data_IF_983644803376
#
_entry.id   IF_983644803376
#
_cell.length_a   1.000
_cell.length_b   1.000
_cell.length_c   1.000
_cell.angle_alpha   90.00
_cell.angle_beta   90.00
_cell.angle_gamma   90.00
#
_symmetry.space_group_name_H-M   'P 1'
#
loop_
_entity.id
_entity.type
_entity.pdbx_description
1 polymer ?
#
# COMPACT_ATOMS: atom_id res chain seq x y z
N UNK A 1 31.59 32.98 19.07
CA UNK A 1 30.78 32.05 19.77
C UNK A 1 29.18 32.27 19.53
N UNK A 2 28.98 33.25 19.51
CA UNK A 2 27.47 33.29 19.36
C UNK A 2 26.72 32.41 17.70
N UNK A 3 27.37 33.01 17.07
CA UNK A 3 27.01 32.52 15.67
C UNK A 3 26.71 31.10 15.71
N UNK A 4 28.00 30.28 16.22
CA UNK A 4 27.93 29.06 16.46
C UNK A 4 26.91 28.05 17.04
N UNK A 5 26.39 28.86 18.14
CA UNK A 5 25.33 28.58 19.01
C UNK A 5 23.98 28.57 18.38
N UNK A 6 23.79 29.37 17.33
CA UNK A 6 22.82 29.14 16.79
C UNK A 6 22.70 28.64 15.73
N UNK A 7 23.56 28.46 14.68
CA UNK A 7 24.08 27.80 13.25
C UNK A 7 24.00 26.41 13.82
N UNK A 8 24.14 25.77 14.90
CA UNK A 8 24.41 24.11 14.85
C UNK A 8 22.96 23.70 15.03
N UNK A 9 22.34 24.13 16.55
CA UNK A 9 21.05 23.69 16.22
C UNK A 9 19.96 23.74 14.87
N UNK A 10 20.16 25.11 14.18
CA UNK A 10 19.45 25.24 12.82
C UNK A 10 20.05 23.92 11.81
N UNK A 11 21.56 23.72 12.13
CA UNK A 11 21.63 22.48 11.15
C UNK A 11 21.24 21.16 11.64
N UNK A 12 21.21 21.30 12.40
CA UNK A 12 20.71 20.02 13.54
C UNK A 12 18.90 19.98 12.74
N UNK A 13 18.30 21.12 12.72
CA UNK A 13 16.80 20.72 12.57
C UNK A 13 16.68 20.13 11.34
N UNK A 14 17.38 21.23 10.21
CA UNK A 14 18.03 20.73 9.18
C UNK A 14 17.90 19.01 8.44
N UNK A 15 18.96 18.81 9.20
CA UNK A 15 19.52 17.33 9.18
C UNK A 15 18.12 16.13 9.49
N UNK A 16 17.67 16.60 10.45
CA UNK A 16 16.77 15.76 10.73
C UNK A 16 15.89 15.63 10.17
N UNK A 17 14.80 16.53 9.87
CA UNK A 17 14.13 16.88 8.59
C UNK A 17 14.34 16.09 7.22
N UNK A 18 15.46 16.27 6.94
CA UNK A 18 15.90 15.14 5.45
C UNK A 18 16.05 13.92 5.90
N UNK A 19 16.58 13.68 6.51
CA UNK A 19 16.44 12.04 7.08
C UNK A 19 15.10 11.61 7.66
N UNK A 20 13.52 12.56 7.53
CA UNK A 20 12.62 12.46 8.21
C UNK A 20 11.88 12.02 6.93
N UNK A 21 12.50 13.01 6.11
CA UNK A 21 11.64 12.98 4.67
C UNK A 21 12.19 12.03 3.91
N UNK A 22 13.59 11.06 3.92
CA UNK A 22 14.23 10.52 3.50
C UNK A 22 13.29 9.02 3.80
N UNK A 23 13.33 8.54 5.38
CA UNK A 23 12.67 7.55 5.73
C UNK A 23 11.05 7.36 5.65
N UNK A 24 10.59 8.66 5.62
CA UNK A 24 8.93 8.62 5.10
C UNK A 24 8.65 8.20 3.75
N UNK A 25 9.93 8.44 2.67
CA UNK A 25 9.91 8.36 0.98
C UNK A 25 9.82 6.92 1.45
N UNK A 26 10.96 6.19 1.84
CA UNK A 26 10.97 4.89 1.67
C UNK A 26 9.96 3.83 2.31
N UNK A 27 9.09 4.57 3.41
CA UNK A 27 8.27 3.69 3.77
C UNK A 27 6.98 3.66 3.02
N UNK A 28 6.77 5.07 2.31
CA UNK A 28 5.62 4.82 1.09
C UNK A 28 5.73 4.11 -0.10
N UNK A 29 7.41 3.85 0.10
CA UNK A 29 7.52 3.24 -1.68
C UNK A 29 7.11 1.77 -1.26
N UNK A 30 7.94 0.79 -0.17
CA UNK A 30 7.45 -0.14 0.30
C UNK A 30 6.08 -0.72 0.65
N UNK A 31 5.12 0.43 1.58
CA UNK A 31 3.92 0.10 1.15
C UNK A 31 2.81 0.14 0.12
N UNK A 32 3.52 0.83 -1.25
CA UNK A 32 2.84 1.00 -2.38
C UNK A 32 3.40 -0.42 -3.44
N UNK A 33 4.43 -0.55 -2.85
CA UNK A 33 5.08 -1.89 -3.42
C UNK A 33 4.42 -3.14 -3.16
N UNK A 34 4.32 -3.22 -1.88
CA UNK A 34 3.65 -4.52 -0.89
C UNK A 34 2.08 -4.51 -1.74
N UNK A 35 1.36 -3.16 -1.75
CA UNK A 35 0.04 -3.17 -2.53
C UNK A 35 0.23 -3.53 -3.98
N UNK A 36 1.13 -3.50 -5.00
CA UNK A 36 0.88 -3.47 -6.04
C UNK A 36 1.65 -4.79 -6.05
N UNK A 37 2.69 -5.56 -5.48
CA UNK A 37 2.34 -6.95 -5.25
C UNK A 37 1.64 -7.55 -4.91
N UNK A 38 0.45 -7.43 -4.33
CA UNK A 38 -0.50 -7.52 -3.47
C UNK A 38 -1.96 -8.48 -4.67
N UNK A 39 -1.91 -6.83 -5.48
CA UNK A 39 -2.61 -6.75 -6.51
C UNK A 39 -2.21 -7.53 -7.85
N UNK A 40 -1.45 -7.99 -8.20
CA UNK A 40 -0.32 -8.51 -9.26
C UNK A 40 -0.72 -9.88 -9.14
N UNK A 41 -0.79 -10.54 -7.88
CA UNK A 41 -0.44 -11.79 -7.53
C UNK A 41 -1.98 -11.96 -7.66
N UNK A 42 -3.12 -11.74 -6.60
CA UNK A 42 -4.43 -11.77 -7.21
C UNK A 42 -5.03 -11.84 -8.45
N UNK A 43 -4.24 -11.08 -9.32
CA UNK A 43 -5.08 -10.68 -10.45
C UNK A 43 -4.68 -12.02 -11.91
N UNK A 44 -3.22 -12.35 -11.20
CA UNK A 44 -2.58 -13.85 -12.09
C UNK A 44 -3.91 -15.33 -11.15
N UNK A 45 -4.40 -14.89 -10.38
CA UNK A 45 -5.54 -16.06 -9.75
C UNK A 45 -6.27 -16.36 -10.50
N UNK A 46 -6.58 -16.81 -11.80
CA UNK A 46 -7.71 -16.83 -12.71
C UNK A 46 -8.28 -18.51 -12.71
N UNK A 47 -9.69 -17.96 -13.30
CA UNK A 47 -10.61 -19.07 -13.00
C UNK A 47 -10.13 -20.13 -14.56
N UNK A 48 -9.29 -21.04 -14.44
CA UNK A 48 -8.94 -21.80 -15.19
C UNK A 48 -10.06 -22.90 -15.50
N UNK A 49 -10.89 -22.69 -15.19
CA UNK A 49 -12.38 -23.41 -15.66
C UNK A 49 -12.89 -22.82 -16.27
N UNK A 50 -13.40 -21.36 -16.10
CA UNK A 50 -13.66 -20.80 -16.81
C UNK A 50 -12.96 -20.51 -18.41
N UNK A 51 -12.18 -20.22 -17.84
CA UNK A 51 -11.14 -20.22 -19.40
C UNK A 51 -11.11 -21.25 -20.29
N UNK A 52 -11.20 -22.27 -19.72
CA UNK A 52 -11.03 -23.97 -20.53
C UNK A 52 -12.64 -23.96 -21.23
N UNK A 53 -13.83 -23.24 -20.30
CA UNK A 53 -14.76 -23.62 -20.75
C UNK A 53 -15.17 -22.82 -21.88
N UNK A 54 -15.28 -21.57 -21.59
CA UNK A 54 -15.68 -20.14 -22.42
C UNK A 54 -14.47 -19.57 -23.34
N UNK A 55 -13.14 -19.75 -23.11
CA UNK A 55 -12.19 -18.78 -23.20
C UNK A 55 -12.28 -17.44 -22.63
N UNK A 56 -13.26 -16.77 -21.76
CA UNK A 56 -12.84 -16.10 -21.34
C UNK A 56 -12.15 -15.49 -19.93
N UNK A 57 -11.66 -14.45 -19.80
CA UNK A 57 -10.62 -14.41 -18.70
C UNK A 57 -11.90 -13.81 -17.65
N UNK A 58 -11.58 -14.87 -16.65
CA UNK A 58 -12.70 -14.17 -15.86
C UNK A 58 -11.05 -14.87 -14.02
N UNK A 59 -11.06 -13.87 -12.95
CA UNK A 59 -10.16 -13.78 -11.55
C UNK A 59 -11.35 -14.91 -10.91
N UNK A 60 -10.77 -15.57 -10.23
CA UNK A 60 -10.92 -16.74 -9.13
C UNK A 60 -12.45 -15.70 -8.03
N UNK A 61 -12.77 -16.81 -7.62
CA UNK A 61 -13.99 -16.29 -6.48
C UNK A 61 -13.12 -15.63 -5.32
N UNK A 62 -12.26 -15.78 -5.03
CA UNK A 62 -11.19 -15.58 -4.07
C UNK A 62 -10.16 -14.52 -3.94
N UNK A 63 -10.26 -14.22 -4.82
CA UNK A 63 -9.18 -13.21 -5.70
C UNK A 63 -9.12 -11.79 -4.76
N UNK A 64 -10.07 -11.57 -3.96
CA UNK A 64 -10.35 -10.30 -3.07
C UNK A 64 -9.16 -10.73 -1.63
N UNK A 65 -9.34 -12.10 -1.46
CA UNK A 65 -9.20 -12.80 -0.23
C UNK A 65 -7.67 -13.06 -0.28
N UNK A 66 -7.12 -13.32 -1.68
CA UNK A 66 -5.79 -13.67 -1.82
C UNK A 66 -4.85 -12.18 -1.92
N UNK A 67 -5.56 -10.78 -2.46
CA UNK A 67 -5.10 -9.86 -2.53
C UNK A 67 -4.65 -9.37 -0.87
N UNK A 68 -5.45 -9.35 -0.28
CA UNK A 68 -5.81 -9.14 1.30
C UNK A 68 -4.61 -10.00 2.25
N UNK A 69 -4.52 -11.44 1.86
CA UNK A 69 -3.46 -12.02 2.49
C UNK A 69 -1.95 -11.62 1.92
N UNK A 70 -1.90 -11.59 1.06
CA UNK A 70 -0.78 -11.00 0.25
C UNK A 70 0.01 -9.62 0.65
N UNK A 71 -1.38 -9.10 0.57
CA UNK A 71 -0.82 -7.44 1.26
C UNK A 71 -0.25 -7.33 2.80
N UNK A 72 -1.20 -8.31 3.49
CA UNK A 72 -0.75 -8.41 5.17
C UNK A 72 0.69 -9.16 5.16
N UNK A 73 0.89 -10.12 4.24
CA UNK A 73 2.56 -10.74 4.19
C UNK A 73 3.44 -9.55 3.65
N UNK A 74 3.04 -9.24 2.83
CA UNK A 74 4.17 -8.10 2.42
C UNK A 74 4.55 -6.99 3.34
N UNK A 75 3.09 -6.63 4.12
CA UNK A 75 3.61 -5.17 4.75
C UNK A 75 3.82 -5.84 6.43
N UNK A 76 3.96 -7.11 6.50
CA UNK A 76 4.66 -7.77 7.76
C UNK A 76 6.24 -7.34 7.78
N UNK A 77 6.59 -7.97 6.09
CA UNK A 77 8.08 -7.38 6.04
C UNK A 77 8.83 -5.99 6.28
N UNK A 78 7.62 -5.30 5.93
CA UNK A 78 7.60 -3.80 6.76
C UNK A 78 6.75 -3.24 8.01
N UNK A 79 6.79 -4.21 9.11
CA UNK A 79 6.33 -4.12 10.09
C UNK A 79 6.98 -2.80 11.12
N UNK A 80 8.42 -3.17 11.39
CA UNK A 80 8.96 -1.71 11.80
C UNK A 80 8.59 -0.93 11.47
N UNK A 81 8.33 -0.44 10.19
CA UNK A 81 7.82 1.08 9.53
C UNK A 81 6.24 1.73 10.07
N UNK A 82 5.92 -0.07 10.64
CA UNK A 82 4.22 0.82 10.62
C UNK A 82 3.62 0.96 12.19
N UNK A 83 2.85 1.65 12.15
CA UNK A 83 2.30 1.79 13.82
C UNK A 83 1.02 0.69 13.87
N UNK A 84 0.66 -0.49 13.76
CA UNK A 84 -0.06 -1.45 14.23
C UNK A 84 0.30 -2.79 13.31
N UNK A 85 -0.23 -3.67 13.55
CA UNK A 85 0.02 -5.21 12.83
C UNK A 85 -0.46 -5.18 11.43
N UNK A 86 0.01 -5.67 10.96
CA UNK A 86 0.12 -5.90 9.23
C UNK A 86 -1.46 -6.64 8.98
N UNK A 87 -1.92 -7.56 9.54
CA UNK A 87 -2.88 -7.94 9.40
C UNK A 87 -4.04 -7.43 9.43
N UNK A 88 -4.28 -6.45 10.84
CA UNK A 88 -5.03 -5.48 11.10
C UNK A 88 -5.17 -4.08 10.08
N UNK A 89 -4.11 -4.32 9.91
CA UNK A 89 -4.04 -2.55 8.27
C UNK A 89 -4.52 -3.39 7.27
N UNK A 90 -4.33 -4.63 6.97
CA UNK A 90 -5.05 -4.94 5.50
C UNK A 90 -6.05 -5.67 5.68
N UNK A 91 -7.13 -5.74 7.02
CA UNK A 91 -8.46 -6.16 7.17
C UNK A 91 -9.28 -4.74 7.00
N UNK A 92 -8.53 -3.62 7.45
CA UNK A 92 -8.99 -2.33 7.39
C UNK A 92 -9.04 -2.00 5.87
N UNK A 93 -8.17 -2.39 4.76
CA UNK A 93 -7.91 -2.04 3.37
C UNK A 93 -9.85 -2.48 2.59
N UNK A 94 -10.07 -1.46 1.72
CA UNK A 94 -10.99 -1.66 1.16
C UNK A 94 -10.17 -2.33 -0.52
N UNK A 95 -10.56 -3.82 -0.61
CA UNK A 95 -9.89 -4.34 -1.35
C UNK A 95 -11.55 -4.90 -2.37
N UNK A 96 -11.14 -4.49 -3.35
CA UNK A 96 -12.27 -5.30 -4.80
C UNK A 96 -11.51 -5.75 -5.69
N UNK A 97 -12.57 -6.95 -5.78
CA UNK A 97 -12.27 -7.71 -7.15
C UNK A 97 -13.19 -7.84 -7.99
N UNK A 98 -12.64 -7.52 -9.23
CA UNK A 98 -13.84 -7.46 -10.25
C UNK A 98 -13.53 -8.62 -10.99
N UNK A 99 -14.45 -9.65 -11.00
CA UNK A 99 -14.19 -10.88 -11.57
C UNK A 99 -14.18 -10.72 -13.20
N UNK A 100 -15.00 -10.40 -13.73
CA UNK A 100 -15.10 -10.15 -15.09
C UNK A 100 -15.58 -8.69 -15.80
N UNK A 101 -15.33 -8.56 -17.17
CA UNK A 101 -15.16 -6.80 -17.56
C UNK A 101 -16.82 -7.36 -18.79
N UNK A 102 -16.86 -5.80 -18.58
CA UNK A 102 -17.09 -4.74 -18.01
C UNK A 102 -17.41 -4.21 -16.41
N UNK A 103 -16.49 -3.80 -15.84
CA UNK A 103 -16.97 -3.52 -14.91
C UNK A 103 -16.98 -2.01 -13.92
N UNK A 104 -17.77 -1.69 -13.45
CA UNK A 104 -17.24 -0.28 -12.73
C UNK A 104 -17.31 -0.18 -11.36
N UNK A 105 -16.26 0.60 -11.09
CA UNK A 105 -15.79 1.07 -9.85
C UNK A 105 -16.48 2.27 -9.20
N UNK A 106 -17.18 2.02 -8.48
CA UNK A 106 -17.84 2.93 -7.49
C UNK A 106 -17.46 3.68 -6.34
N UNK A 107 -16.20 3.74 -5.96
CA UNK A 107 -15.41 4.14 -5.47
C UNK A 107 -14.17 5.36 -6.25
N UNK A 108 -13.70 4.79 -7.58
CA UNK A 108 -12.74 5.90 -8.19
C UNK A 108 -13.46 6.56 -9.06
N UNK A 109 -14.29 5.70 -9.78
CA UNK A 109 -15.28 6.72 -10.68
C UNK A 109 -14.81 5.81 -11.89
N UNK A 110 -13.78 4.61 -11.87
CA UNK A 110 -13.34 4.11 -13.14
C UNK A 110 -13.85 3.06 -13.81
N UNK A 111 -13.98 2.70 -15.12
CA UNK A 111 -14.34 1.81 -15.93
C UNK A 111 -13.83 0.95 -16.42
N UNK A 112 -13.61 -0.78 -16.15
CA UNK A 112 -12.69 -1.33 -16.30
C UNK A 112 -12.70 -2.43 -17.65
N UNK A 113 -12.16 -2.37 -18.25
CA UNK A 113 -12.53 -3.39 -19.31
C UNK A 113 -11.90 -4.90 -19.66
N UNK A 114 -11.41 -4.75 -18.55
CA UNK A 114 -10.44 -6.30 -18.32
C UNK A 114 -10.70 -6.40 -16.78
N UNK A 115 -11.07 -7.94 -16.21
CA UNK A 115 -10.84 -8.11 -14.97
C UNK A 115 -10.05 -7.83 -14.53
N UNK A 116 -10.07 -7.23 -12.78
CA UNK A 116 -9.24 -5.89 -12.49
C UNK A 116 -9.60 -6.54 -10.52
N UNK A 117 -8.24 -6.20 -9.97
CA UNK A 117 -8.14 -6.03 -8.60
C UNK A 117 -7.51 -4.54 -8.24
N UNK A 118 -8.11 -4.28 -7.28
CA UNK A 118 -7.95 -3.05 -6.73
C UNK A 118 -7.69 -3.04 -5.27
N UNK A 119 -6.71 -2.37 -4.43
CA UNK A 119 -6.74 -1.94 -2.79
C UNK A 119 -6.55 -1.01 -2.82
N UNK A 120 -7.05 -0.14 -2.28
CA UNK A 120 -7.49 0.98 -1.08
C UNK A 120 -7.00 0.80 0.05
N UNK A 121 -5.56 1.54 0.55
CA UNK A 121 -5.65 1.52 2.08
C UNK A 121 -5.07 2.65 2.76
N UNK A 122 -5.59 2.81 4.38
CA UNK A 122 -4.63 4.12 4.77
C UNK A 122 -3.88 3.44 6.38
N UNK A 123 -2.31 3.15 5.78
CA UNK A 123 -1.61 2.80 6.20
C UNK A 123 -0.86 3.78 7.36
N UNK A 124 -0.45 2.99 8.87
CA UNK A 124 -0.40 4.14 9.56
C UNK A 124 1.56 3.81 9.62
N UNK A 125 2.26 4.87 9.36
CA UNK A 125 3.53 5.00 9.27
C UNK A 125 4.02 5.29 10.30
N UNK A 126 5.31 4.71 11.18
CA UNK A 126 6.02 5.65 12.29
C UNK A 126 7.03 6.35 11.43
N UNK A 127 7.20 7.72 12.63
CA UNK A 127 7.94 8.64 12.16
C UNK A 127 9.57 8.64 12.53
N UNK A 128 10.32 8.17 12.82
CA UNK A 128 11.54 7.69 13.91
C UNK A 128 11.72 9.15 13.77
N UNK A 129 12.33 10.26 13.37
CA UNK A 129 12.73 11.26 13.88
C UNK A 129 11.88 11.77 14.91
N UNK A 130 10.74 12.29 13.60
CA UNK A 130 9.98 13.04 14.66
C UNK A 130 9.06 12.76 16.09
N UNK A 131 9.35 11.31 16.48
CA UNK A 131 8.59 10.82 16.90
C UNK A 131 9.46 10.84 17.92
N UNK A 132 10.79 10.56 18.06
CA UNK A 132 11.96 10.67 18.92
C UNK A 132 12.15 12.17 19.39
N UNK A 133 11.65 13.15 18.93
CA UNK A 133 11.32 14.31 19.14
C UNK A 133 9.96 15.21 19.66
N UNK A 134 9.32 13.60 20.19
CA UNK A 134 7.30 13.67 20.24
C UNK A 134 6.97 14.59 19.23
N UNK A 135 7.32 15.32 18.20
CA UNK A 135 6.12 16.17 17.85
C UNK A 135 4.95 15.75 16.45
N UNK A 136 5.38 14.31 15.97
CA UNK A 136 4.42 13.14 15.51
C UNK A 136 4.95 11.77 15.13
N UNK A 137 4.53 10.86 15.82
CA UNK A 137 4.78 9.42 15.94
C UNK A 137 4.59 8.84 14.89
N UNK A 138 3.56 9.50 14.09
CA UNK A 138 2.71 8.26 12.94
C UNK A 138 2.52 9.68 12.51
N UNK A 139 2.02 8.96 10.86
CA UNK A 139 1.54 9.55 9.51
C UNK A 139 1.19 8.75 9.42
N UNK A 140 -0.24 8.73 8.37
CA UNK A 140 -0.97 8.10 7.34
C UNK A 140 -0.67 7.94 5.90
N UNK A 141 -0.36 7.12 5.42
CA UNK A 141 -0.24 7.29 3.76
C UNK A 141 -1.44 6.37 3.26
N UNK A 142 -1.89 6.84 2.15
CA UNK A 142 -3.33 6.64 1.27
C UNK A 142 -2.38 5.75 0.39
N UNK A 143 -2.67 4.76 0.10
CA UNK A 143 -2.12 3.45 -1.20
C UNK A 143 -3.52 3.29 -2.03
N UNK A 144 -3.17 3.94 -3.11
CA UNK A 144 -4.28 2.87 -4.26
C UNK A 144 -3.71 2.26 -5.08
N UNK A 145 -3.88 1.19 -5.13
CA UNK A 145 -3.54 -0.05 -6.24
C UNK A 145 -3.89 -0.38 -7.04
N UNK A 146 -4.29 -1.00 -8.18
CA UNK A 146 -5.17 -1.32 -9.23
C UNK A 146 -4.36 -2.08 -10.44
N UNK A 147 -4.51 -3.50 -10.57
CA UNK A 147 -3.96 -4.17 -11.44
C UNK A 147 -4.97 -4.94 -12.17
N UNK A 148 -4.61 -5.09 -13.60
CA UNK A 148 -5.35 -5.86 -14.49
C UNK A 148 -4.99 -7.08 -15.14
N UNK A 149 -5.02 -8.08 -15.85
CA UNK A 149 -4.26 -9.24 -16.89
C UNK A 149 -3.82 -8.44 -18.04
N UNK A 150 -2.99 -9.07 -18.43
CA UNK A 150 -2.03 -8.19 -19.53
C UNK A 150 -2.54 -8.89 -20.84
#
# INVERSE_FOLDING_TARGET
MVLTLVIAPLLFVALAGVLQLGALRVAVARVRAAADLATLVAVNDQDDAELAKSGSLRLSADAADVAREYFARELELSSSLLDGGAETIAAAADVAAYLSAPAYDTRTGARYERPTVRIAALVPVRTPVFGALVLRPVTTVEVLSVSSPR
#
